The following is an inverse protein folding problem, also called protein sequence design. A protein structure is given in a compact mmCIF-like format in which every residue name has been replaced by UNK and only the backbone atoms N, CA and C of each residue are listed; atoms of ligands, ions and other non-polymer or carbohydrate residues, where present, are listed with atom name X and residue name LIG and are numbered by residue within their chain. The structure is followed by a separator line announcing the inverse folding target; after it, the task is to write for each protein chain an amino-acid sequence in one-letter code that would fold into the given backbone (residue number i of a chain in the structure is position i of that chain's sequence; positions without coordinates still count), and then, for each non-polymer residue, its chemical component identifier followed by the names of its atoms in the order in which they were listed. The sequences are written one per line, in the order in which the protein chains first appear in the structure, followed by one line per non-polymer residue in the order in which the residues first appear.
data_IF_159546594830
#
_entry.id   IF_159546594830
#
_cell.length_a   1.000
_cell.length_b   1.000
_cell.length_c   1.000
_cell.angle_alpha   90.00
_cell.angle_beta   90.00
_cell.angle_gamma   90.00
#
_symmetry.space_group_name_H-M   'P 1'
#
loop_
_entity.id
_entity.type
_entity.pdbx_description
1 polymer ?
#
# COMPACT_ATOMS: atom_id res chain seq x y z
N UNK A 1 0.26 6.86 -19.55
CA UNK A 1 -0.23 5.98 -19.55
C UNK A 1 0.28 5.01 -20.95
N UNK A 2 0.73 3.66 -20.16
CA UNK A 2 1.32 3.19 -21.49
C UNK A 2 -0.45 2.18 -22.01
N UNK A 3 -1.30 1.87 -21.09
CA UNK A 3 -2.27 1.32 -21.22
C UNK A 3 -3.77 1.74 -21.86
N UNK A 4 -4.24 1.20 -22.66
CA UNK A 4 -5.58 2.02 -22.86
C UNK A 4 -6.93 2.38 -22.19
N UNK A 5 -7.01 4.21 -22.78
CA UNK A 5 -7.57 4.42 -23.81
C UNK A 5 -6.08 5.12 -24.30
N UNK A 6 -5.01 5.99 -23.43
CA UNK A 6 -3.91 6.58 -24.00
C UNK A 6 -3.06 6.05 -24.84
N UNK A 7 -2.71 4.55 -24.59
CA UNK A 7 -1.73 4.06 -24.92
C UNK A 7 -0.04 4.42 -25.28
N UNK A 8 0.00 5.67 -24.48
CA UNK A 8 1.26 6.15 -24.72
C UNK A 8 2.05 5.13 -23.74
N UNK A 9 2.83 4.16 -24.48
CA UNK A 9 4.19 3.85 -24.14
C UNK A 9 5.18 4.20 -23.88
N UNK A 10 5.93 5.27 -25.39
CA UNK A 10 7.24 5.88 -25.47
C UNK A 10 6.94 6.94 -23.82
N UNK A 11 5.73 7.80 -23.55
CA UNK A 11 6.04 8.74 -22.86
C UNK A 11 5.73 8.02 -21.30
N UNK A 12 5.38 6.87 -21.27
CA UNK A 12 5.19 6.46 -20.23
C UNK A 12 6.59 5.91 -19.36
N UNK A 13 7.38 5.21 -20.23
CA UNK A 13 8.36 4.14 -20.61
C UNK A 13 9.96 5.67 -20.25
N UNK A 14 9.66 6.73 -20.86
CA UNK A 14 10.39 8.08 -20.63
C UNK A 14 10.31 8.27 -18.86
N UNK A 15 9.27 8.56 -18.76
CA UNK A 15 8.79 9.04 -17.21
C UNK A 15 9.31 8.17 -16.17
N UNK A 16 9.36 6.71 -16.54
CA UNK A 16 9.31 5.69 -15.50
C UNK A 16 11.09 5.92 -15.37
N UNK A 17 11.70 5.85 -16.62
CA UNK A 17 13.10 5.39 -16.74
C UNK A 17 13.80 6.60 -15.97
N UNK A 18 13.07 7.87 -16.11
CA UNK A 18 13.37 9.04 -15.72
C UNK A 18 13.64 8.84 -13.73
N UNK A 19 12.53 8.74 -13.11
CA UNK A 19 12.24 8.39 -12.07
C UNK A 19 13.33 7.31 -11.46
N UNK A 20 13.27 5.91 -12.17
CA UNK A 20 13.96 4.51 -11.76
C UNK A 20 15.34 5.57 -11.75
N UNK A 21 16.43 6.04 -12.41
CA UNK A 21 17.70 6.45 -12.73
C UNK A 21 17.46 7.86 -11.37
N UNK A 22 16.54 8.73 -11.51
CA UNK A 22 16.54 10.05 -10.11
C UNK A 22 16.88 9.35 -8.93
N UNK A 23 16.05 8.15 -8.47
CA UNK A 23 15.78 7.60 -7.49
C UNK A 23 16.48 6.61 -6.74
N UNK A 24 17.22 6.11 -7.98
CA UNK A 24 17.56 4.50 -7.66
C UNK A 24 17.22 3.82 -7.19
N UNK A 25 15.81 3.34 -8.13
CA UNK A 25 14.43 2.45 -7.61
C UNK A 25 15.30 0.96 -8.17
N UNK A 26 15.38 -0.35 -7.26
CA UNK A 26 15.71 -1.35 -6.96
C UNK A 26 14.44 -2.04 -7.61
N UNK A 27 13.51 -1.86 -6.82
CA UNK A 27 11.95 -2.74 -7.23
C UNK A 27 10.85 -2.10 -7.71
N UNK A 28 9.93 -2.64 -8.40
CA UNK A 28 8.63 -2.44 -9.20
C UNK A 28 7.52 -3.35 -8.41
N UNK A 29 7.03 -2.26 -8.02
CA UNK A 29 5.01 -3.49 -7.38
C UNK A 29 4.72 -3.27 -8.64
N UNK A 30 3.64 -4.13 -8.91
CA UNK A 30 2.80 -3.95 -9.40
C UNK A 30 1.16 -5.05 -9.15
N UNK A 31 0.46 -3.97 -9.50
CA UNK A 31 -1.02 -4.50 -8.73
C UNK A 31 -1.52 -6.17 -9.55
N UNK A 32 -2.14 -6.97 -8.83
CA UNK A 32 -2.40 -8.20 -9.90
C UNK A 32 -3.96 -7.81 -10.39
N UNK A 33 -4.32 -6.43 -10.58
CA UNK A 33 -5.82 -5.75 -11.19
C UNK A 33 -6.01 -6.41 -12.73
N UNK A 34 -6.81 -5.46 -13.42
CA UNK A 34 -6.86 -6.11 -14.65
C UNK A 34 -6.14 -5.50 -15.49
N UNK A 35 -5.12 -4.71 -15.52
CA UNK A 35 -4.24 -4.17 -16.34
C UNK A 35 -2.91 -5.08 -15.99
N UNK A 36 -2.59 -5.97 -15.07
CA UNK A 36 -1.79 -6.17 -14.43
C UNK A 36 -0.60 -7.11 -15.35
N UNK A 37 -1.10 -8.08 -15.96
CA UNK A 37 -0.39 -8.14 -17.55
C UNK A 37 -0.17 -7.57 -18.13
N UNK A 38 -0.25 -6.45 -18.92
CA UNK A 38 -0.18 -5.84 -20.34
C UNK A 38 0.98 -4.66 -18.91
N UNK A 39 0.73 -4.58 -17.65
CA UNK A 39 1.72 -3.69 -17.40
C UNK A 39 3.03 -4.59 -16.82
N UNK A 40 2.45 -5.84 -16.59
CA UNK A 40 3.91 -6.63 -16.11
C UNK A 40 5.01 -6.81 -17.58
N UNK A 41 4.46 -7.09 -18.76
CA UNK A 41 4.87 -6.86 -19.89
C UNK A 41 5.73 -5.60 -19.93
N UNK A 42 4.74 -4.87 -20.53
CA UNK A 42 5.73 -3.38 -20.59
C UNK A 42 6.68 -2.84 -19.20
N UNK A 43 6.68 -3.10 -18.03
CA UNK A 43 7.88 -3.00 -17.13
C UNK A 43 8.95 -4.06 -17.75
N UNK A 44 8.67 -4.98 -17.75
CA UNK A 44 9.58 -6.52 -18.55
C UNK A 44 10.62 -6.03 -19.13
N UNK A 45 9.87 -5.54 -20.21
CA UNK A 45 10.42 -5.14 -21.68
C UNK A 45 11.52 -3.40 -21.65
N UNK A 46 10.73 -2.77 -20.54
CA UNK A 46 11.43 -1.25 -20.25
C UNK A 46 12.58 -1.71 -18.83
N UNK A 47 12.71 -2.67 -18.51
CA UNK A 47 13.95 -2.81 -16.85
C UNK A 47 15.32 -3.28 -18.22
N UNK A 48 15.21 -3.77 -19.19
CA UNK A 48 16.53 -4.24 -19.72
C UNK A 48 16.82 -3.49 -20.50
N UNK A 49 16.15 -2.01 -20.29
CA UNK A 49 17.30 -0.32 -20.62
C UNK A 49 18.03 -0.17 -19.19
N UNK A 50 17.54 -0.77 -18.31
CA UNK A 50 18.36 -0.16 -16.72
C UNK A 50 19.33 -0.27 -16.67
N UNK A 51 20.49 0.49 -16.42
CA UNK A 51 21.72 0.32 -16.03
C UNK A 51 22.47 -0.48 -15.20
N UNK A 52 21.57 -0.75 -14.15
CA UNK A 52 21.66 -1.36 -12.85
C UNK A 52 20.29 -2.44 -12.75
N UNK A 53 20.78 -3.43 -11.34
CA UNK A 53 19.93 -4.48 -10.99
C UNK A 53 18.43 -4.27 -10.69
N UNK A 54 17.67 -4.49 -11.15
CA UNK A 54 16.29 -3.91 -11.15
C UNK A 54 14.96 -5.05 -11.05
N UNK A 55 14.46 -5.05 -10.11
CA UNK A 55 12.98 -6.21 -10.07
C UNK A 55 11.83 -5.95 -10.31
N UNK A 56 10.73 -6.54 -10.61
CA UNK A 56 9.79 -6.22 -10.54
C UNK A 56 8.97 -7.71 -9.71
N UNK A 57 7.99 -7.55 -9.29
CA UNK A 57 7.13 -7.92 -7.94
C UNK A 57 5.52 -7.76 -8.50
N UNK A 58 4.73 -9.21 -8.83
CA UNK A 58 3.34 -8.89 -8.72
C UNK A 58 2.70 -9.00 -7.07
N UNK A 59 2.03 -7.80 -6.73
CA UNK A 59 1.33 -7.31 -5.47
C UNK A 59 -0.11 -7.49 -5.32
N UNK A 60 -0.63 -8.01 -4.04
CA UNK A 60 -2.46 -8.37 -4.44
C UNK A 60 -2.54 -6.32 -4.36
N UNK A 61 -3.56 -6.23 -4.64
CA UNK A 61 -4.12 -4.85 -4.52
C UNK A 61 -5.50 -4.85 -3.81
N UNK A 62 -5.84 -6.28 -3.02
CA UNK A 62 -7.38 -6.37 -2.68
C UNK A 62 -7.35 -5.10 -1.51
N UNK A 63 -8.49 -4.35 -1.53
CA UNK A 63 -8.69 -3.26 -1.05
C UNK A 63 -8.06 -1.70 -1.03
N UNK A 64 -7.00 -1.49 -1.78
CA UNK A 64 -6.08 -0.83 -2.42
C UNK A 64 -7.02 0.37 -2.62
N UNK A 65 -7.90 0.41 -3.33
CA UNK A 65 -9.22 1.24 -4.02
C UNK A 65 -10.16 1.80 -2.67
N UNK A 66 -10.22 0.74 -1.58
CA UNK A 66 -11.40 1.57 -0.34
C UNK A 66 -10.13 2.17 0.14
N UNK A 67 -8.87 1.64 1.07
CA UNK A 67 -8.21 2.64 0.86
C UNK A 67 -8.15 3.81 0.66
N UNK A 68 -7.33 3.77 -0.34
CA UNK A 68 -7.47 5.31 -1.50
C UNK A 68 -8.29 5.95 -1.63
N UNK A 69 -9.62 5.83 -1.41
CA UNK A 69 -10.27 6.20 -0.92
C UNK A 69 -10.80 7.25 0.35
N UNK A 70 -10.28 6.38 1.10
CA UNK A 70 -10.59 6.98 2.74
C UNK A 70 -10.22 7.83 3.14
N UNK A 71 -10.74 8.39 4.41
CA UNK A 71 -10.13 9.29 5.11
C UNK A 71 -9.14 9.55 5.60
N UNK A 72 -8.68 8.48 6.16
CA UNK A 72 -7.13 7.71 6.41
C UNK A 72 -6.39 8.31 5.55
N UNK A 73 -6.66 7.91 4.27
CA UNK A 73 -5.70 7.99 3.16
C UNK A 73 -5.70 9.27 2.72
N UNK A 74 -7.20 10.00 2.95
CA UNK A 74 -6.65 11.63 2.30
C UNK A 74 -5.72 12.23 3.49
N UNK A 75 -6.06 12.28 5.18
CA UNK A 75 -5.15 12.19 6.03
C UNK A 75 -3.87 12.36 5.89
N UNK A 76 -3.24 10.99 5.48
CA UNK A 76 -1.69 10.43 5.04
C UNK A 76 -1.49 11.71 3.65
N UNK A 77 -2.31 11.55 3.10
CA UNK A 77 -1.83 12.19 1.63
C UNK A 77 -2.83 13.23 1.11
N UNK A 78 -2.98 14.54 1.37
CA UNK A 78 -3.91 14.93 1.24
C UNK A 78 -3.86 15.84 0.11
N UNK A 79 -2.59 16.43 -0.92
CA UNK A 79 -2.08 16.44 -2.05
C UNK A 79 -2.12 15.42 -3.20
N UNK A 80 -1.97 14.42 -2.72
CA UNK A 80 -1.93 13.14 -3.75
C UNK A 80 -3.58 12.54 -4.40
N UNK A 81 -3.11 12.83 -5.49
CA UNK A 81 -4.54 11.90 -5.85
C UNK A 81 -4.74 10.34 -5.71
N UNK A 82 -6.44 10.03 -6.12
CA UNK A 82 -6.83 8.66 -5.36
C UNK A 82 -5.95 7.44 -6.03
N UNK A 83 -5.40 7.79 -6.96
CA UNK A 83 -5.40 6.63 -7.92
C UNK A 83 -3.51 6.26 -7.03
N UNK A 84 -2.76 7.55 -7.20
CA UNK A 84 -1.48 7.60 -6.85
C UNK A 84 -1.39 7.00 -5.80
N UNK A 85 -2.71 7.61 -4.56
CA UNK A 85 -2.50 6.94 -3.27
C UNK A 85 -2.89 5.28 -3.33
N UNK A 86 -3.42 4.51 -4.28
CA UNK A 86 -3.72 3.06 -4.33
C UNK A 86 -2.13 2.71 -4.90
N UNK A 87 -1.61 3.07 -5.44
CA UNK A 87 -0.35 2.99 -6.13
C UNK A 87 0.41 2.78 -5.09
N UNK A 88 0.95 3.83 -4.16
CA UNK A 88 1.53 4.22 -2.92
C UNK A 88 1.02 2.60 -2.22
N UNK A 89 0.07 2.34 -1.99
CA UNK A 89 -0.22 1.48 -0.99
C UNK A 89 0.10 0.06 -1.56
N UNK A 90 -0.17 -0.08 -2.58
CA UNK A 90 0.73 -1.79 -3.27
C UNK A 90 1.80 -1.48 -3.26
N UNK A 91 2.48 -0.90 -3.51
CA UNK A 91 4.45 -0.35 -2.77
C UNK A 91 4.69 -0.78 -1.91
N UNK A 92 4.09 -0.17 -0.72
CA UNK A 92 3.96 0.19 0.54
C UNK A 92 4.11 -1.36 1.40
N UNK A 93 3.07 -2.30 0.75
CA UNK A 93 3.04 -3.88 0.98
C UNK A 93 4.01 -4.85 1.02
N UNK A 94 5.06 -3.85 0.12
CA UNK A 94 6.09 -4.69 -0.03
C UNK A 94 7.27 -4.52 0.90
N UNK A 95 7.47 -3.06 1.43
CA UNK A 95 7.62 -2.82 2.58
C UNK A 95 7.01 -3.11 4.19
N UNK A 96 6.45 -2.98 3.98
CA UNK A 96 5.91 -3.15 5.53
C UNK A 96 4.50 -4.06 4.96
N UNK A 97 4.09 -5.18 4.42
CA UNK A 97 2.80 -5.72 4.71
C UNK A 97 1.52 -5.20 6.02
N UNK A 98 2.36 -5.51 6.89
CA UNK A 98 1.45 -5.79 7.91
C UNK A 98 0.57 -3.75 8.51
N UNK A 99 1.57 -2.94 8.24
CA UNK A 99 1.53 -1.73 8.80
C UNK A 99 0.26 -0.82 7.78
N UNK A 100 0.58 -1.74 6.32
CA UNK A 100 -0.25 -1.03 5.03
C UNK A 100 -1.85 -2.20 5.04
N UNK A 101 -1.97 -3.37 5.13
CA UNK A 101 -3.04 -4.08 5.58
C UNK A 101 -3.86 -3.74 6.71
N UNK A 102 -3.41 -3.23 7.77
CA UNK A 102 -4.39 -2.99 8.88
C UNK A 102 -4.57 -1.68 8.96
N UNK A 103 -4.96 -0.70 7.80
CA UNK A 103 -5.41 0.23 7.01
C UNK A 103 -7.16 -0.06 6.44
N UNK A 104 -6.99 -1.54 6.22
CA UNK A 104 -7.95 -1.92 5.17
C UNK A 104 -9.36 -2.54 5.84
N UNK A 105 -10.30 -2.20 6.22
CA UNK A 105 -11.28 -3.39 6.72
C UNK A 105 -11.38 -4.48 6.23
N UNK A 106 -10.55 -5.59 7.04
CA UNK A 106 -10.60 -7.48 6.27
C UNK A 106 -12.17 -7.14 5.95
N UNK A 107 -13.39 -6.78 6.21
CA UNK A 107 -14.23 -7.01 4.92
C UNK A 107 -14.17 -6.97 3.03
N UNK A 108 -13.84 -5.77 3.22
CA UNK A 108 -13.10 -4.93 2.40
C UNK A 108 -12.35 -6.19 1.13
N UNK A 109 -11.53 -6.77 1.72
CA UNK A 109 -10.52 -7.69 0.91
C UNK A 109 -11.23 -8.92 0.74
N UNK A 110 -12.39 -9.15 1.24
CA UNK A 110 -13.09 -10.42 1.12
C UNK A 110 -12.67 -11.61 2.40
N UNK A 111 -13.76 -11.80 2.98
CA UNK A 111 -13.50 -12.74 4.13
C UNK A 111 -13.96 -14.24 3.48
N UNK A 112 -15.30 -14.67 3.27
CA UNK A 112 -15.81 -15.59 2.37
C UNK A 112 -16.83 -15.29 1.49
N UNK A 113 -17.22 -16.32 0.88
CA UNK A 113 -18.44 -16.45 -0.02
C UNK A 113 -19.61 -15.64 0.51
N UNK A 114 -19.80 -16.15 1.45
CA UNK A 114 -21.09 -16.10 2.50
C UNK A 114 -20.87 -15.13 3.99
N UNK A 115 -19.86 -13.64 3.59
CA UNK A 115 -19.64 -12.64 4.03
C UNK A 115 -21.44 -11.95 4.45
N UNK A 116 -22.07 -11.85 3.63
CA UNK A 116 -23.31 -10.77 3.43
C UNK A 116 -24.17 -11.58 4.02
N UNK A 117 -24.27 -12.58 4.48
CA UNK A 117 -25.40 -13.43 5.12
C UNK A 117 -25.08 -13.91 6.37
N UNK A 118 -24.09 -13.07 7.15
CA UNK A 118 -23.81 -13.36 8.37
C UNK A 118 -24.54 -12.43 9.21
N UNK A 119 -24.11 -12.21 10.38
CA UNK A 119 -24.43 -10.97 11.75
C UNK A 119 -23.10 -10.12 11.45
N UNK A 120 -23.76 -8.78 10.76
CA UNK A 120 -22.62 -7.94 10.19
C UNK A 120 -21.73 -7.55 11.51
N UNK A 121 -22.02 -7.39 12.58
CA UNK A 121 -21.74 -7.11 14.17
C UNK A 121 -20.69 -7.79 14.45
N UNK A 122 -21.59 -9.10 14.61
CA UNK A 122 -20.06 -10.22 15.42
C UNK A 122 -19.59 -10.26 13.96
N UNK A 123 -19.46 -10.17 12.87
CA UNK A 123 -18.00 -10.25 11.86
C UNK A 123 -17.04 -9.58 12.12
N UNK A 124 -17.71 -8.25 11.74
CA UNK A 124 -16.70 -7.09 12.38
C UNK A 124 -15.77 -7.47 13.35
N UNK A 125 -16.64 -7.53 14.83
CA UNK A 125 -15.45 -8.58 16.01
C UNK A 125 -15.10 -9.17 15.99
N UNK A 126 -15.26 -10.29 15.75
CA UNK A 126 -14.76 -11.16 15.00
C UNK A 126 -13.65 -11.00 14.37
N UNK A 127 -13.41 -10.40 13.12
CA UNK A 127 -12.51 -10.34 12.40
C UNK A 127 -11.28 -9.08 13.06
N UNK A 128 -11.57 -8.16 14.05
CA UNK A 128 -10.72 -6.98 14.82
C UNK A 128 -10.17 -7.92 15.93
N UNK A 129 -10.45 -9.06 16.39
CA UNK A 129 -10.31 -10.10 17.58
C UNK A 129 -9.16 -10.61 16.44
N UNK A 130 -9.25 -11.05 15.49
CA UNK A 130 -8.16 -11.73 14.38
C UNK A 130 -7.08 -10.78 14.03
N UNK A 131 -7.38 -9.34 13.80
CA UNK A 131 -6.13 -8.32 13.77
C UNK A 131 -5.38 -8.12 14.54
N UNK A 132 -5.92 -8.01 15.46
CA UNK A 132 -5.34 -7.75 17.29
C UNK A 132 -4.20 -9.11 17.24
N UNK A 133 -5.33 -10.24 17.47
CA UNK A 133 -4.18 -11.11 17.50
C UNK A 133 -2.61 -11.81 16.74
N UNK A 134 -3.13 -10.99 15.55
CA UNK A 134 -2.40 -11.41 14.40
C UNK A 134 -1.27 -10.50 14.45
N UNK A 135 -1.61 -9.27 14.36
CA UNK A 135 -0.54 -7.98 15.57
C UNK A 135 0.46 -8.20 16.22
N UNK A 136 -0.46 -8.56 17.64
CA UNK A 136 0.70 -9.43 19.06
C UNK A 136 1.27 -10.29 18.84
N UNK A 137 1.36 -11.28 17.75
CA UNK A 137 1.84 -12.62 17.51
C UNK A 137 3.05 -11.79 16.69
N UNK A 138 3.02 -11.32 15.73
CA UNK A 138 3.93 -10.87 14.68
C UNK A 138 5.01 -9.91 15.55
N UNK A 139 4.33 -8.97 16.48
CA UNK A 139 5.25 -7.95 17.19
C UNK A 139 5.28 -6.60 16.23
N UNK A 140 5.77 -5.85 16.55
CA UNK A 140 5.43 -3.88 16.26
C UNK A 140 6.60 -3.27 17.08
N UNK A 141 7.57 -2.87 15.89
CA UNK A 141 8.68 -2.02 15.96
C UNK A 141 7.98 -0.50 16.30
N UNK A 142 8.01 -0.10 17.47
CA UNK A 142 7.63 1.07 17.87
C UNK A 142 8.04 2.04 16.92
N UNK A 143 9.54 2.06 16.73
CA UNK A 143 10.01 2.88 16.18
C UNK A 143 9.86 3.32 14.60
N UNK A 144 9.16 2.44 14.51
CA UNK A 144 8.99 2.33 12.83
C UNK A 144 7.53 2.22 12.29
N UNK A 145 6.75 1.56 13.25
CA UNK A 145 5.32 1.67 13.19
C UNK A 145 3.84 2.73 12.91
N UNK A 146 3.04 2.46 12.22
CA UNK A 146 2.54 3.50 11.71
C UNK A 146 1.10 3.54 13.05
N UNK A 147 0.36 4.89 13.28
CA UNK A 147 -0.28 5.24 14.26
C UNK A 147 -1.65 4.14 14.10
N UNK A 148 -1.98 3.57 12.81
CA UNK A 148 -2.77 2.81 12.46
C UNK A 148 -2.29 1.36 13.21
N UNK A 149 -1.77 0.90 12.96
CA UNK A 149 -0.49 -0.62 13.38
C UNK A 149 -0.70 -0.01 15.00
N UNK A 150 0.05 0.97 15.44
CA UNK A 150 0.10 0.80 16.82
C UNK A 150 -1.60 0.79 17.60
N UNK A 151 -2.34 1.02 16.95
CA UNK A 151 -3.73 0.78 17.55
C UNK A 151 -4.23 -0.57 17.87
N UNK A 152 -3.57 -1.21 17.13
CA UNK A 152 -3.92 -2.89 17.52
C UNK A 152 -2.79 -3.65 18.42
N UNK A 153 -1.92 -2.96 19.12
CA UNK A 153 -0.95 -3.22 19.97
C UNK A 153 -1.77 -3.09 21.19
N UNK A 154 -1.97 -4.56 22.12
CA UNK A 154 -2.60 -4.79 23.16
C UNK A 154 -2.00 -2.94 24.37
N UNK A 155 -2.92 -2.39 25.05
CA UNK A 155 -2.93 -1.45 25.75
C UNK A 155 -2.80 0.00 25.17
N UNK A 156 -2.63 -0.28 23.67
CA UNK A 156 -2.60 1.53 22.76
C UNK A 156 -3.64 1.47 22.07
N UNK A 157 -4.30 2.29 22.61
CA UNK A 157 -5.91 3.40 21.92
C UNK A 157 -5.13 4.43 20.89
N UNK A 158 -6.03 4.63 19.78
CA UNK A 158 -5.78 5.46 18.90
C UNK A 158 -5.52 6.49 19.13
N UNK A 159 -5.53 7.07 20.66
CA UNK A 159 -4.79 8.45 21.18
C UNK A 159 -3.49 8.56 21.94
N UNK A 160 -3.10 7.32 22.06
CA UNK A 160 -2.09 6.96 22.98
C UNK A 160 -0.53 6.75 21.64
N UNK A 161 -1.55 6.02 20.12
CA UNK A 161 -0.75 5.68 19.03
C UNK A 161 -0.27 6.68 18.02
N UNK A 162 -1.62 8.12 17.85
CA UNK A 162 -1.57 9.15 17.29
C UNK A 162 -0.47 10.05 18.60
N UNK A 163 -0.40 9.99 19.75
CA UNK A 163 0.79 10.81 20.44
C UNK A 163 1.80 10.27 20.00
N UNK A 164 2.19 9.10 20.52
CA UNK A 164 3.47 8.34 19.95
C UNK A 164 4.60 8.66 18.91
N UNK A 165 3.03 9.01 17.70
CA UNK A 165 3.68 9.44 16.16
C UNK A 165 3.87 10.34 15.94
N UNK A 166 3.55 11.33 16.51
CA UNK A 166 3.20 13.07 15.75
C UNK A 166 3.09 13.31 14.53
N UNK A 167 3.74 12.82 14.12
CA UNK A 167 4.44 12.68 12.19
C UNK A 167 4.20 11.51 11.77
N UNK A 168 3.62 10.84 10.85
CA UNK A 168 3.40 9.32 10.66
C UNK A 168 4.59 9.87 9.02
N UNK A 169 4.44 11.55 8.68
CA UNK A 169 5.71 11.38 7.77
C UNK A 169 7.03 11.88 8.28
N UNK A 170 6.98 11.77 9.23
CA UNK A 170 8.65 11.90 9.27
C UNK A 170 9.32 10.30 9.59
N UNK A 171 8.69 8.86 10.57
CA UNK A 171 8.69 8.22 10.75
C UNK A 171 8.98 7.56 8.91
N UNK A 172 8.81 7.89 7.83
CA UNK A 172 9.14 7.65 6.41
C UNK A 172 10.04 8.64 5.98
N UNK A 173 10.70 9.75 6.51
CA UNK A 173 11.71 10.67 5.89
C UNK A 173 13.02 9.77 5.78
N UNK A 174 13.24 8.20 5.94
CA UNK A 174 14.36 7.70 5.62
C UNK A 174 14.03 7.08 4.35
N UNK A 175 12.95 7.33 3.56
CA UNK A 175 12.78 6.79 2.18
C UNK A 175 12.32 8.36 1.31
N UNK A 176 12.96 8.52 0.87
CA UNK A 176 12.58 10.01 0.20
C UNK A 176 11.70 9.78 -0.59
N UNK A 177 10.45 10.99 -0.23
CA UNK A 177 9.46 11.01 -1.41
C UNK A 177 9.46 10.99 -2.65
N UNK A 178 8.74 9.82 -3.86
CA UNK A 178 9.66 9.78 -4.77
C UNK A 178 8.80 10.95 -6.12
N UNK A 179 7.86 11.47 -5.26
CA UNK A 179 6.93 12.49 -6.04
C UNK A 179 7.19 14.14 -5.35
N UNK A 180 8.72 14.94 -5.70
CA UNK A 180 8.72 16.09 -5.66
C UNK A 180 8.82 16.51 -6.77
#
# INVERSE_FOLDING_TARGET
DPTAPQNDVEGAKKTLLDLINKDHVDMIAIGNGTASRESEMFVSDMIKEVKHDICYVIVSEAGASVYSASKLATEEYPDINVSIRGAISIARRLQDPLAELVKIDPKAIGVGQYQHDVNQKKLSESLTGVVEDSVNKVGVDVNTATPSLLSYVSGINNTIAKQAMPNPIEGFAKYPNPIQ
#
